data_IF_268638327115
#
_entry.id   IF_268638327115
#
_cell.length_a   1.000
_cell.length_b   1.000
_cell.length_c   1.000
_cell.angle_alpha   90.00
_cell.angle_beta   90.00
_cell.angle_gamma   90.00
#
_symmetry.space_group_name_H-M   'P 1'
#
loop_
_entity.id
_entity.type
_entity.pdbx_description
1 polymer ?
#
# COMPACT_ATOMS: atom_id res chain seq x y z
N UNK A 1 20.40 9.38 -14.81
CA UNK A 1 20.12 8.45 -13.53
C UNK A 1 18.56 9.20 -13.57
N UNK A 2 17.65 8.46 -13.37
CA UNK A 2 16.35 8.88 -13.14
C UNK A 2 16.09 9.13 -11.61
N UNK A 3 15.96 10.83 -11.42
CA UNK A 3 15.92 11.15 -10.00
C UNK A 3 14.57 10.63 -9.49
N UNK A 4 14.72 10.19 -8.32
CA UNK A 4 14.06 9.84 -7.05
C UNK A 4 12.95 10.84 -7.19
N UNK A 5 11.29 10.97 -7.19
CA UNK A 5 10.56 12.05 -7.38
C UNK A 5 10.68 12.74 -5.60
N UNK A 6 10.59 13.79 -5.85
CA UNK A 6 10.01 14.15 -4.06
C UNK A 6 9.04 14.47 -3.28
N UNK A 7 7.90 14.40 -3.92
CA UNK A 7 6.38 14.04 -3.37
C UNK A 7 6.32 12.63 -2.17
N UNK A 8 5.95 13.19 -1.42
CA UNK A 8 5.80 12.16 -0.33
C UNK A 8 4.36 11.68 -0.02
N UNK A 9 4.35 10.31 0.00
CA UNK A 9 3.03 10.10 0.12
C UNK A 9 2.82 8.96 1.25
N UNK A 10 3.90 8.98 2.42
CA UNK A 10 3.53 8.60 3.41
C UNK A 10 4.11 9.67 4.80
N UNK A 11 2.81 9.67 5.44
CA UNK A 11 2.66 10.57 6.32
C UNK A 11 3.85 10.47 7.27
N UNK A 12 3.66 12.04 8.02
CA UNK A 12 4.73 11.47 9.82
C UNK A 12 3.89 10.80 10.54
N UNK A 13 4.68 10.12 11.84
CA UNK A 13 4.21 9.29 12.73
C UNK A 13 3.22 8.29 12.43
N UNK A 14 4.08 7.33 11.62
CA UNK A 14 3.85 5.90 11.67
C UNK A 14 3.67 5.20 13.28
N UNK A 15 3.41 4.14 13.25
CA UNK A 15 3.21 3.11 14.57
C UNK A 15 4.33 2.36 13.88
N UNK A 16 5.32 2.36 13.03
CA UNK A 16 6.14 1.16 13.15
C UNK A 16 7.59 1.24 13.88
N UNK A 17 7.53 0.24 14.23
CA UNK A 17 8.68 -0.08 15.02
C UNK A 17 9.78 0.31 14.36
N UNK A 18 10.74 0.88 15.38
CA UNK A 18 12.51 1.63 15.89
C UNK A 18 13.00 0.49 14.44
N UNK A 19 13.78 1.50 13.44
CA UNK A 19 14.56 0.32 12.23
C UNK A 19 13.64 -0.07 11.14
N UNK A 20 12.70 -0.41 11.51
CA UNK A 20 11.61 -1.24 10.37
C UNK A 20 11.73 -0.79 9.38
N UNK A 21 12.15 -1.40 7.84
CA UNK A 21 12.25 -1.14 6.81
C UNK A 21 11.11 -1.55 6.04
N UNK A 22 10.23 -2.34 6.79
CA UNK A 22 8.86 -2.03 5.94
C UNK A 22 8.39 -0.77 5.25
N UNK A 23 8.65 0.25 6.15
CA UNK A 23 7.46 1.90 6.22
C UNK A 23 8.47 2.67 5.11
N UNK A 24 10.10 2.40 5.03
CA UNK A 24 11.04 2.71 4.15
C UNK A 24 10.91 2.15 2.73
N UNK A 25 10.38 1.03 2.64
CA UNK A 25 10.32 0.18 1.51
C UNK A 25 8.97 1.08 0.25
N UNK A 26 7.65 0.89 1.42
CA UNK A 26 6.77 1.41 1.17
C UNK A 26 6.62 2.84 0.48
N UNK A 27 7.58 3.69 1.29
CA UNK A 27 7.73 5.04 0.79
C UNK A 27 8.44 4.81 -0.46
N UNK A 28 9.61 4.03 -1.19
CA UNK A 28 10.08 4.12 -2.07
C UNK A 28 9.19 3.79 -3.26
N UNK A 29 8.45 2.80 -2.79
CA UNK A 29 7.42 2.07 -3.81
C UNK A 29 6.50 2.85 -4.75
N UNK A 30 5.63 3.90 -2.98
CA UNK A 30 4.91 5.08 -3.22
C UNK A 30 5.00 6.23 -4.25
N UNK A 31 6.47 6.29 -4.04
CA UNK A 31 7.29 7.41 -4.61
C UNK A 31 7.26 7.09 -6.38
N UNK A 32 7.85 5.98 -6.44
CA UNK A 32 7.79 5.43 -8.42
C UNK A 32 5.93 5.04 -8.37
N UNK A 33 4.94 4.35 -7.81
CA UNK A 33 3.76 4.56 -8.03
C UNK A 33 2.96 6.05 -8.79
N UNK A 34 3.29 6.62 -7.78
CA UNK A 34 2.64 8.41 -7.62
C UNK A 34 1.08 8.61 -7.10
N UNK A 35 0.25 9.08 -7.07
CA UNK A 35 -0.88 9.52 -6.70
C UNK A 35 -1.91 8.77 -6.87
N UNK A 36 -1.89 8.29 -8.05
CA UNK A 36 -3.17 7.55 -8.33
C UNK A 36 -2.89 6.43 -8.65
N UNK A 37 -2.79 5.40 -6.91
CA UNK A 37 -2.26 4.24 -6.45
C UNK A 37 -3.15 3.91 -5.34
N UNK A 38 -3.89 2.56 -5.28
CA UNK A 38 -4.39 2.05 -4.61
C UNK A 38 -3.46 1.39 -3.60
N UNK A 39 -3.96 1.14 -2.17
CA UNK A 39 -2.80 -0.07 -1.55
C UNK A 39 -4.17 -0.62 -0.91
N UNK A 40 -3.53 -2.35 -1.42
CA UNK A 40 -4.41 -3.40 -0.40
C UNK A 40 -3.38 -4.09 0.35
N UNK A 41 -4.13 -3.94 1.47
CA UNK A 41 -3.37 -4.21 2.90
C UNK A 41 -4.10 -6.03 3.31
N UNK A 42 -3.60 -7.05 3.59
CA UNK A 42 -4.02 -7.47 4.65
C UNK A 42 -3.81 -7.33 5.72
N UNK A 43 -4.52 -8.12 6.79
CA UNK A 43 -3.97 -7.93 8.06
C UNK A 43 -2.81 -8.12 8.36
N UNK A 44 -1.66 -7.24 8.75
CA UNK A 44 -0.38 -7.41 8.91
C UNK A 44 0.17 -6.23 9.87
N UNK A 45 1.34 -6.11 9.94
CA UNK A 45 2.26 -5.39 10.40
C UNK A 45 1.64 -3.85 9.84
N UNK A 46 1.72 -3.70 8.29
CA UNK A 46 1.12 -2.93 7.77
C UNK A 46 0.01 -2.03 7.86
N UNK A 47 -1.23 -2.89 8.01
CA UNK A 47 -2.32 -2.19 8.75
C UNK A 47 -1.85 -1.15 10.32
N UNK A 48 -1.21 -1.88 11.15
CA UNK A 48 -0.93 -1.28 12.52
C UNK A 48 0.03 0.34 11.81
N UNK A 49 0.90 0.40 11.01
CA UNK A 49 1.97 1.45 10.51
C UNK A 49 0.86 2.50 9.46
N UNK A 50 -0.27 1.77 8.92
CA UNK A 50 -0.93 3.00 8.12
C UNK A 50 -2.04 3.31 9.76
N UNK A 51 -2.29 2.87 10.10
CA UNK A 51 -2.99 3.69 11.06
C UNK A 51 -4.60 3.92 10.86
N UNK A 52 -5.38 4.39 11.98
CA UNK A 52 -6.43 4.28 11.63
C UNK A 52 -7.52 5.92 11.83
N UNK A 53 -8.31 5.70 10.75
CA UNK A 53 -8.74 7.47 10.88
C UNK A 53 -8.94 7.70 11.96
N UNK A 54 -8.97 9.03 12.21
CA UNK A 54 -8.02 10.37 11.51
C UNK A 54 -6.85 10.18 11.53
N UNK A 55 -5.72 9.03 11.73
CA UNK A 55 -4.58 9.48 12.66
C UNK A 55 -4.02 8.30 11.46
N UNK A 56 -4.54 8.31 9.86
CA UNK A 56 -3.56 7.62 9.13
C UNK A 56 -2.37 7.98 8.83
N UNK A 57 -0.89 7.34 8.72
CA UNK A 57 0.17 7.82 7.90
C UNK A 57 0.26 7.79 6.48
N UNK A 58 -0.89 7.22 5.54
CA UNK A 58 -0.81 6.98 4.23
C UNK A 58 -1.64 8.14 3.57
N UNK A 59 -1.44 9.32 2.76
CA UNK A 59 -1.45 9.95 1.57
C UNK A 59 -2.25 9.02 0.16
N UNK A 60 -2.56 7.69 -0.33
CA UNK A 60 -2.94 7.48 -0.77
C UNK A 60 -4.25 6.19 -0.47
N UNK A 61 -5.40 6.21 -0.88
CA UNK A 61 -6.41 4.74 -0.82
C UNK A 61 -6.23 4.13 -0.24
N UNK A 62 -6.25 3.34 0.74
CA UNK A 62 -6.07 1.90 1.29
C UNK A 62 -7.30 1.22 1.31
N UNK A 63 -7.46 -0.11 1.16
CA UNK A 63 -8.47 -0.97 0.64
C UNK A 63 -7.87 -2.23 2.30
N UNK A 64 -8.01 -2.49 3.41
CA UNK A 64 -7.80 -3.25 4.44
C UNK A 64 -8.60 -4.51 3.77
N UNK A 65 -8.12 -5.82 3.97
CA UNK A 65 -8.75 -6.97 3.64
C UNK A 65 -8.40 -7.81 4.41
N UNK A 66 -9.33 -9.33 4.73
CA UNK A 66 -8.67 -10.53 5.29
C UNK A 66 -7.23 -10.96 4.71
N UNK A 67 -6.34 -11.36 5.70
CA UNK A 67 -5.21 -12.22 5.23
C UNK A 67 -5.12 -12.59 4.13
N UNK A 68 -5.64 -13.70 3.67
CA UNK A 68 -5.33 -14.23 2.59
C UNK A 68 -6.35 -14.19 1.51
N UNK A 69 -6.70 -12.93 1.37
CA UNK A 69 -7.63 -12.21 -0.02
C UNK A 69 -6.99 -11.12 -0.67
N UNK A 70 -5.84 -10.93 -0.55
CA UNK A 70 -5.32 -9.53 -0.88
C UNK A 70 -5.27 -9.37 -2.42
N UNK A 71 -4.47 -10.06 -2.60
CA UNK A 71 -4.27 -10.55 -4.70
C UNK A 71 -5.42 -10.82 -5.18
N UNK A 72 -6.23 -11.77 -4.34
CA UNK A 72 -7.81 -12.02 -5.78
C UNK A 72 -8.14 -10.55 -5.34
N UNK A 73 -8.36 -9.90 -4.22
CA UNK A 73 -9.19 -7.92 -4.33
C UNK A 73 -8.52 -7.39 -5.13
N UNK A 74 -7.06 -7.12 -5.05
CA UNK A 74 -6.61 -6.37 -5.63
C UNK A 74 -6.63 -6.85 -7.78
N UNK A 75 -6.38 -8.01 -7.92
CA UNK A 75 -7.45 -8.61 -9.22
C UNK A 75 -8.39 -8.24 -9.59
N UNK A 76 -9.65 -8.23 -8.58
CA UNK A 76 -11.24 -7.91 -8.63
C UNK A 76 -10.58 -6.20 -9.15
N UNK A 77 -9.90 -5.60 -8.18
CA UNK A 77 -9.96 -3.80 -8.36
C UNK A 77 -9.20 -3.79 -10.00
N UNK A 78 -8.21 -3.94 -10.21
CA UNK A 78 -7.18 -4.01 -11.45
C UNK A 78 -8.57 -4.33 -12.43
N UNK A 79 -9.29 -4.99 -12.83
CA UNK A 79 -10.02 -5.24 -13.57
C UNK A 79 -11.01 -4.49 -14.08
N UNK A 80 -11.85 -3.65 -12.68
CA UNK A 80 -12.75 -3.04 -12.49
C UNK A 80 -12.44 -1.28 -12.83
N UNK A 81 -11.42 -1.34 -12.61
CA UNK A 81 -10.08 0.00 -12.99
C UNK A 81 -10.24 0.13 -14.77
N UNK A 82 -9.06 -0.93 -15.03
CA UNK A 82 -9.31 -1.78 -16.46
C UNK A 82 -11.14 -0.86 -17.33
N UNK A 83 -11.82 -2.06 -16.60
CA UNK A 83 -13.18 -1.74 -17.15
C UNK A 83 -13.38 -0.41 -17.46
N UNK A 84 -13.39 0.48 -16.22
CA UNK A 84 -13.57 1.82 -15.68
C UNK A 84 -12.62 2.78 -17.23
N UNK A 85 -11.62 2.34 -17.63
CA UNK A 85 -10.68 3.08 -18.32
C UNK A 85 -9.92 4.01 -17.40
N UNK A 86 -9.99 3.48 -16.49
CA UNK A 86 -8.57 4.11 -15.48
C UNK A 86 -7.32 3.71 -15.74
N UNK A 87 -6.63 4.60 -15.54
CA UNK A 87 -4.85 3.94 -15.01
C UNK A 87 -4.42 3.42 -13.60
N UNK A 88 -5.23 3.81 -12.63
CA UNK A 88 -4.63 3.62 -11.39
C UNK A 88 -3.94 2.66 -11.09
N UNK A 89 -3.13 2.65 -10.30
CA UNK A 89 -1.94 1.25 -10.02
C UNK A 89 -2.98 0.59 -8.65
N UNK A 90 -2.61 -0.37 -8.47
CA UNK A 90 -3.39 -1.26 -7.87
C UNK A 90 -2.04 -1.89 -7.04
N UNK A 91 -1.58 -1.95 -5.64
CA UNK A 91 -0.67 -2.47 -5.04
C UNK A 91 -0.78 -2.75 -3.94
N UNK A 92 -0.41 -4.41 -4.31
CA UNK A 92 -0.70 -5.45 -2.59
C UNK A 92 0.43 -5.27 -2.25
N UNK A 93 0.23 -5.03 -0.92
CA UNK A 93 1.99 -4.60 0.05
C UNK A 93 1.49 -5.35 1.45
N UNK A 94 1.68 -6.86 1.74
CA UNK A 94 1.82 -7.78 2.13
C UNK A 94 3.17 -7.97 3.04
N UNK A 95 2.91 -8.74 3.83
CA UNK A 95 4.05 -9.41 4.35
C UNK A 95 4.12 -10.89 4.40
N UNK A 96 5.03 -11.84 4.39
CA UNK A 96 5.54 -13.30 4.31
C UNK A 96 4.51 -14.47 4.13
N UNK A 97 3.89 -14.02 5.26
CA UNK A 97 2.81 -14.89 5.56
C UNK A 97 1.36 -14.59 4.22
N UNK A 98 1.34 -13.53 4.24
CA UNK A 98 0.09 -13.24 3.42
C UNK A 98 0.17 -13.17 2.19
N UNK A 99 1.34 -13.96 1.39
CA UNK A 99 2.01 -13.69 0.13
C UNK A 99 2.54 -15.08 -0.16
N UNK A 100 2.89 -15.50 0.51
CA UNK A 100 3.41 -16.94 0.22
C UNK A 100 3.01 -17.89 1.18
N UNK A 101 2.17 -18.04 2.57
CA UNK A 101 2.04 -19.13 3.39
C UNK A 101 0.36 -19.10 3.08
N UNK A 102 -0.01 -18.26 3.14
CA UNK A 102 -2.16 -18.26 2.36
C UNK A 102 -1.80 -17.45 1.32
#
# INVERSE_FOLDING_TARGET
MTEIPKEEYILKCTSACAGCSSSLILRYVLKAAGEDTVLVIPACCTSVIQGIYPNTAMNVPIYNVAFAAAAACASGMSEAFAKARKKTNVIVYAGDGGTVDI
#
